data_IF_011842616792
#
_entry.id   IF_011842616792
#
_cell.length_a   1.000
_cell.length_b   1.000
_cell.length_c   1.000
_cell.angle_alpha   90.00
_cell.angle_beta   90.00
_cell.angle_gamma   90.00
#
_symmetry.space_group_name_H-M   'P 1'
#
loop_
_entity.id
_entity.type
_entity.pdbx_description
1 polymer ?
#
# COMPACT_ATOMS: atom_id res chain seq x y z
N UNK A 1 -8.19 -5.18 -25.26
CA UNK A 1 -6.95 -4.42 -26.52
C UNK A 1 -7.95 -4.92 -27.66
N UNK A 2 -8.99 -5.51 -27.81
CA UNK A 2 -10.14 -5.82 -29.15
C UNK A 2 -10.68 -4.67 -28.78
N UNK A 3 -11.23 -4.09 -28.01
CA UNK A 3 -12.49 -3.03 -27.85
C UNK A 3 -11.57 -1.88 -28.61
N UNK A 4 -10.59 -1.28 -28.45
CA UNK A 4 -9.55 -0.48 -28.57
C UNK A 4 -9.06 -0.90 -30.05
N UNK A 5 -9.00 -2.04 -30.28
CA UNK A 5 -8.71 -2.28 -31.68
C UNK A 5 -9.80 -1.79 -32.90
N UNK A 6 -11.33 -1.81 -32.42
CA UNK A 6 -11.93 -1.33 -32.86
C UNK A 6 -12.38 -0.14 -33.06
N UNK A 7 -12.39 0.58 -31.71
CA UNK A 7 -12.99 2.08 -31.92
C UNK A 7 -11.61 2.53 -32.62
N UNK A 8 -10.28 2.51 -32.67
CA UNK A 8 -9.17 2.25 -33.82
C UNK A 8 -9.91 2.71 -35.15
N UNK A 9 -10.10 1.48 -35.55
CA UNK A 9 -10.80 0.93 -36.75
C UNK A 9 -12.18 1.57 -37.63
N UNK A 10 -12.94 1.76 -36.20
CA UNK A 10 -14.34 2.73 -36.73
C UNK A 10 -13.96 4.09 -36.61
N UNK A 11 -12.74 4.99 -36.46
CA UNK A 11 -12.60 5.86 -35.79
C UNK A 11 -13.11 6.69 -34.91
N UNK A 12 -13.92 5.60 -33.99
CA UNK A 12 -14.36 6.32 -32.66
C UNK A 12 -13.26 6.99 -31.67
N UNK A 13 -13.63 7.72 -31.03
CA UNK A 13 -12.89 8.18 -29.37
C UNK A 13 -12.63 7.18 -28.44
N UNK A 14 -11.55 6.58 -27.89
CA UNK A 14 -11.63 6.10 -26.84
C UNK A 14 -12.70 5.93 -25.81
N UNK A 15 -13.59 5.38 -25.59
CA UNK A 15 -14.48 5.12 -24.73
C UNK A 15 -14.16 4.00 -23.44
N UNK A 16 -14.40 4.88 -22.02
CA UNK A 16 -14.71 3.88 -20.73
C UNK A 16 -15.15 2.99 -20.44
N UNK A 17 -14.55 1.75 -20.18
CA UNK A 17 -14.70 0.85 -20.02
C UNK A 17 -15.37 0.29 -18.50
N UNK A 18 -16.48 -0.29 -18.86
CA UNK A 18 -16.98 -0.87 -17.42
C UNK A 18 -17.02 -2.33 -17.33
N UNK A 19 -16.83 -2.85 -16.55
CA UNK A 19 -16.56 -4.47 -16.43
C UNK A 19 -17.93 -4.52 -15.33
N UNK A 20 -19.31 -5.03 -15.46
CA UNK A 20 -20.59 -5.20 -14.79
C UNK A 20 -20.07 -6.15 -14.25
N UNK A 21 -19.45 -7.18 -14.13
CA UNK A 21 -19.57 -8.61 -13.37
C UNK A 21 -17.64 -9.19 -13.67
N UNK A 22 -17.53 -10.20 -12.46
CA UNK A 22 -16.39 -10.64 -12.76
C UNK A 22 -16.20 -11.37 -11.76
N UNK A 23 -15.93 -13.04 -11.67
CA UNK A 23 -15.64 -13.42 -10.24
C UNK A 23 -13.99 -14.39 -10.54
N UNK A 24 -13.37 -14.25 -9.41
CA UNK A 24 -12.33 -15.79 -9.57
C UNK A 24 -12.51 -17.13 -9.88
N UNK A 25 -11.89 -17.36 -10.72
CA UNK A 25 -11.67 -18.85 -11.25
C UNK A 25 -12.74 -18.84 -12.75
N UNK A 26 -12.03 -20.59 -12.98
CA UNK A 26 -12.68 -21.01 -14.27
C UNK A 26 -13.92 -21.82 -14.02
N UNK A 27 -14.30 -22.31 -13.11
CA UNK A 27 -15.31 -22.92 -12.68
C UNK A 27 -16.59 -22.57 -12.45
N UNK A 28 -17.29 -21.73 -13.33
CA UNK A 28 -18.66 -21.06 -13.20
C UNK A 28 -19.83 -21.53 -12.47
N UNK A 29 -19.45 -23.12 -12.73
CA UNK A 29 -20.80 -23.66 -12.52
C UNK A 29 -20.91 -24.18 -10.78
N UNK A 30 -19.49 -24.26 -10.64
CA UNK A 30 -19.33 -24.65 -8.69
C UNK A 30 -18.93 -23.24 -8.09
N UNK A 31 -18.02 -22.48 -8.27
CA UNK A 31 -18.14 -21.31 -8.35
C UNK A 31 -17.09 -21.38 -6.96
N UNK A 32 -16.13 -22.65 -7.20
CA UNK A 32 -15.64 -23.29 -6.12
C UNK A 32 -14.35 -22.10 -5.55
N UNK A 33 -13.50 -21.30 -6.44
CA UNK A 33 -12.82 -20.33 -6.36
C UNK A 33 -12.64 -18.37 -6.12
N UNK A 34 -14.44 -18.65 -5.87
CA UNK A 34 -15.08 -17.61 -5.34
C UNK A 34 -14.40 -16.55 -4.13
N UNK A 35 -13.74 -15.26 -4.54
CA UNK A 35 -13.31 -14.94 -3.61
C UNK A 35 -11.83 -15.04 -2.95
N UNK A 36 -11.45 -16.12 -3.93
CA UNK A 36 -9.86 -16.82 -3.72
C UNK A 36 -8.71 -15.21 -4.20
N UNK A 37 -7.87 -14.60 -2.73
CA UNK A 37 -7.57 -14.13 -3.67
C UNK A 37 -6.30 -14.11 -5.03
N UNK A 38 -5.38 -15.28 -4.71
CA UNK A 38 -4.85 -15.71 -5.99
C UNK A 38 -5.03 -15.78 -7.29
N UNK A 39 -6.46 -15.81 -7.17
CA UNK A 39 -7.22 -15.79 -8.84
C UNK A 39 -7.23 -14.33 -9.26
N UNK A 40 -8.16 -13.52 -8.12
CA UNK A 40 -8.68 -12.29 -8.14
C UNK A 40 -7.31 -11.14 -8.74
N UNK A 41 -5.93 -11.32 -8.56
CA UNK A 41 -5.40 -10.82 -8.19
C UNK A 41 -4.74 -10.13 -10.10
N UNK A 42 -4.40 -11.48 -11.06
CA UNK A 42 -4.51 -11.36 -12.27
C UNK A 42 -5.82 -10.51 -13.06
N UNK A 43 -6.85 -10.50 -12.13
CA UNK A 43 -7.90 -9.59 -12.80
C UNK A 43 -7.56 -8.41 -12.36
N UNK A 44 -7.53 -7.84 -11.47
CA UNK A 44 -6.81 -6.11 -10.88
C UNK A 44 -5.78 -5.92 -11.69
N UNK A 45 -4.80 -6.57 -11.60
CA UNK A 45 -3.59 -6.10 -12.66
C UNK A 45 -4.04 -5.98 -14.00
N UNK A 46 -4.94 -6.60 -14.52
CA UNK A 46 -5.66 -6.49 -15.63
C UNK A 46 -6.49 -5.38 -16.10
N UNK A 47 -7.38 -5.39 -15.28
CA UNK A 47 -8.17 -3.97 -15.10
C UNK A 47 -6.97 -2.24 -15.28
N UNK A 48 -6.13 -2.70 -14.08
CA UNK A 48 -5.30 -1.48 -13.79
C UNK A 48 -4.50 -1.24 -15.05
N UNK A 49 -3.98 -2.38 -15.48
CA UNK A 49 -3.19 -2.07 -17.12
C UNK A 49 -3.48 -1.52 -18.00
N UNK A 50 -5.16 -2.27 -18.13
CA UNK A 50 -6.18 -1.80 -19.55
C UNK A 50 -6.66 -0.36 -19.17
N UNK A 51 -6.45 0.36 -18.17
CA UNK A 51 -7.52 1.50 -17.99
C UNK A 51 -9.41 0.97 -17.97
N UNK A 52 -9.38 -0.18 -17.00
CA UNK A 52 -10.52 -0.14 -17.05
C UNK A 52 -11.36 0.74 -15.79
N UNK A 53 -12.09 1.36 -15.63
CA UNK A 53 -12.37 2.59 -15.27
C UNK A 53 -13.07 2.30 -14.34
N UNK A 54 -14.10 0.94 -14.20
CA UNK A 54 -14.75 0.19 -13.44
C UNK A 54 -14.85 -1.21 -13.18
N UNK A 55 -14.69 -2.36 -12.46
CA UNK A 55 -15.45 -3.65 -12.51
C UNK A 55 -16.04 -3.92 -10.72
N UNK A 56 -17.46 -4.60 -10.96
CA UNK A 56 -17.83 -4.82 -10.27
C UNK A 56 -17.49 -6.48 -9.78
N UNK A 57 -16.93 -6.72 -8.85
CA UNK A 57 -17.26 -8.64 -7.88
C UNK A 57 -18.46 -8.68 -7.91
N UNK A 58 -18.56 -9.74 -8.85
CA UNK A 58 -20.42 -10.32 -8.79
C UNK A 58 -19.66 -11.96 -8.01
N UNK A 59 -20.77 -11.94 -7.11
CA UNK A 59 -22.14 -12.77 -6.80
C UNK A 59 -22.86 -12.42 -5.53
N UNK A 60 -23.94 -12.38 -6.46
CA UNK A 60 -25.23 -12.25 -5.10
C UNK A 60 -25.83 -14.04 -5.18
N UNK A 61 -25.47 -15.04 -4.59
CA UNK A 61 -26.61 -15.82 -4.20
C UNK A 61 -27.56 -15.70 -3.56
N UNK A 62 -28.70 -15.55 -3.91
CA UNK A 62 -29.90 -15.17 -2.79
C UNK A 62 -29.88 -16.59 -1.49
N UNK A 63 -29.47 -17.31 -2.01
CA UNK A 63 -29.24 -18.35 -1.13
C UNK A 63 -27.90 -18.58 0.21
N UNK A 64 -26.97 -17.00 -0.05
CA UNK A 64 -25.86 -17.03 1.02
C UNK A 64 -26.14 -15.69 1.12
N UNK A 65 -27.04 -14.61 1.71
CA UNK A 65 -26.96 -13.80 2.12
C UNK A 65 -25.79 -13.34 3.16
N UNK A 66 -25.23 -12.02 2.71
CA UNK A 66 -24.11 -11.85 3.74
C UNK A 66 -22.49 -11.51 2.83
N UNK A 67 -22.72 -12.74 2.17
CA UNK A 67 -21.23 -12.96 1.87
C UNK A 67 -20.51 -12.10 0.23
N UNK A 68 -20.94 -11.00 0.42
CA UNK A 68 -20.15 -9.87 -0.72
C UNK A 68 -19.26 -10.20 -1.42
N UNK A 69 -19.82 -11.04 -2.53
CA UNK A 69 -19.01 -11.69 -3.27
C UNK A 69 -17.93 -12.34 -3.26
N UNK A 70 -18.26 -13.39 -2.29
CA UNK A 70 -17.42 -14.18 -1.56
C UNK A 70 -15.98 -13.76 -0.75
N UNK A 71 -16.52 -12.35 -0.66
CA UNK A 71 -15.41 -11.92 0.16
C UNK A 71 -15.54 -11.66 2.08
N UNK A 72 -16.68 -12.50 1.77
CA UNK A 72 -17.30 -12.33 3.64
C UNK A 72 -17.58 -14.29 3.51
N UNK A 73 -17.50 -14.69 4.55
CA UNK A 73 -17.82 -15.83 5.12
C UNK A 73 -19.39 -16.18 4.95
N UNK A 74 -20.39 -17.23 5.16
CA UNK A 74 -21.57 -17.67 5.36
C UNK A 74 -21.78 -17.09 7.00
N UNK A 75 -20.88 -16.45 7.68
CA UNK A 75 -20.79 -16.17 8.97
C UNK A 75 -20.96 -14.82 9.75
N UNK A 76 -20.19 -14.53 8.20
CA UNK A 76 -19.98 -13.12 8.06
C UNK A 76 -18.94 -12.40 8.33
N UNK A 77 -17.73 -13.45 8.13
CA UNK A 77 -16.16 -13.16 8.85
C UNK A 77 -15.26 -12.75 7.88
N UNK A 78 -14.33 -12.57 7.38
CA UNK A 78 -13.56 -11.82 6.79
C UNK A 78 -12.79 -13.20 5.96
N UNK A 79 -13.42 -13.21 4.92
CA UNK A 79 -12.48 -14.00 3.93
C UNK A 79 -10.88 -13.96 3.52
N UNK A 80 -10.51 -14.81 2.56
CA UNK A 80 -8.70 -14.20 1.79
C UNK A 80 -9.51 -13.16 0.87
N UNK A 81 -10.06 -13.26 -0.17
CA UNK A 81 -10.63 -11.89 -0.78
C UNK A 81 -10.64 -10.89 -0.09
N UNK A 82 -11.37 -11.04 1.17
CA UNK A 82 -11.68 -9.75 1.99
C UNK A 82 -10.66 -9.41 1.83
N UNK A 83 -8.93 -9.66 2.10
CA UNK A 83 -8.02 -8.80 2.30
C UNK A 83 -7.16 -8.24 1.47
N UNK A 84 -7.66 -9.43 0.36
CA UNK A 84 -6.75 -8.83 -1.20
C UNK A 84 -7.13 -7.33 -1.70
N UNK A 85 -8.77 -7.15 -1.52
CA UNK A 85 -9.80 -6.13 -1.83
C UNK A 85 -8.89 -4.80 -0.78
N UNK A 86 -8.80 -5.66 0.27
CA UNK A 86 -8.67 -4.56 1.53
C UNK A 86 -6.86 -3.45 1.25
N UNK A 87 -6.16 -4.47 0.97
CA UNK A 87 -4.91 -4.20 0.20
C UNK A 87 -4.88 -3.43 -0.98
N UNK A 88 -6.20 -3.27 -1.85
CA UNK A 88 -5.79 -2.78 -3.07
C UNK A 88 -6.81 -1.59 -2.75
N UNK A 89 -7.89 -1.37 -1.99
CA UNK A 89 -8.32 -0.37 -1.28
C UNK A 89 -7.59 0.77 -0.57
N UNK A 90 -6.58 -0.01 -0.01
CA UNK A 90 -5.41 0.59 0.80
C UNK A 90 -4.36 1.21 0.11
N UNK A 91 -3.93 1.00 -1.29
CA UNK A 91 -3.00 1.55 -2.28
C UNK A 91 -3.84 2.88 -2.21
N UNK A 92 -2.64 4.21 -1.99
CA UNK A 92 -2.94 5.15 -2.72
C UNK A 92 -1.66 6.03 -3.29
N UNK A 93 -1.90 6.85 -3.94
CA UNK A 93 -0.50 7.84 -4.79
C UNK A 93 -0.75 7.20 -6.42
N UNK A 94 0.09 6.71 -6.94
CA UNK A 94 0.01 6.29 -8.10
C UNK A 94 0.47 4.86 -8.07
N UNK A 95 -0.59 4.23 -9.01
CA UNK A 95 -0.04 2.81 -9.81
C UNK A 95 1.10 3.35 -10.73
N UNK A 96 1.87 2.25 -10.65
CA UNK A 96 3.28 1.87 -11.04
C UNK A 96 2.77 0.53 -12.32
N UNK A 97 3.96 0.41 -13.35
CA UNK A 97 3.42 -0.56 -14.37
C UNK A 97 4.41 -2.06 -13.96
N UNK A 98 3.73 -2.43 -13.92
CA UNK A 98 3.84 -3.56 -13.70
C UNK A 98 3.68 -5.00 -14.86
N UNK A 99 4.44 -5.16 -15.53
CA UNK A 99 4.91 -6.71 -16.30
C UNK A 99 4.85 -7.78 -15.71
N UNK A 100 4.10 -8.68 -16.18
CA UNK A 100 3.70 -9.88 -15.86
C UNK A 100 4.52 -10.69 -16.74
N UNK A 101 5.32 -12.30 -16.64
CA UNK A 101 5.76 -13.11 -17.56
C UNK A 101 5.00 -13.13 -18.59
N UNK A 102 3.63 -13.37 -18.23
CA UNK A 102 3.16 -13.81 -19.64
C UNK A 102 1.45 -13.19 -19.24
N UNK A 103 1.38 -11.53 -20.15
CA UNK A 103 0.14 -10.84 -20.38
C UNK A 103 -1.21 -11.68 -20.35
N UNK A 104 -1.29 -12.81 -21.36
CA UNK A 104 -2.36 -13.49 -22.16
C UNK A 104 -2.59 -14.34 -21.24
N UNK A 105 -1.90 -15.27 -20.35
CA UNK A 105 -2.41 -15.96 -19.31
C UNK A 105 -3.14 -15.60 -18.09
N UNK A 106 -3.57 -16.74 -17.37
CA UNK A 106 -3.91 -16.52 -15.90
C UNK A 106 -2.92 -16.56 -14.88
N UNK A 107 -1.77 -17.11 -15.26
CA UNK A 107 -0.35 -16.91 -14.77
C UNK A 107 -0.28 -15.73 -13.68
N UNK A 108 1.14 -16.03 -12.97
CA UNK A 108 1.82 -14.83 -12.32
C UNK A 108 1.29 -13.55 -12.73
N UNK A 109 0.67 -12.71 -12.01
CA UNK A 109 0.24 -11.26 -12.37
C UNK A 109 0.62 -10.07 -11.18
N UNK A 110 0.39 -9.32 -11.27
CA UNK A 110 0.58 -8.07 -9.83
C UNK A 110 -0.04 -6.59 -10.21
N UNK A 111 -0.11 -6.12 -9.52
CA UNK A 111 -0.34 -4.49 -9.89
C UNK A 111 0.71 -3.63 -8.58
N UNK A 112 0.65 -2.71 -8.78
CA UNK A 112 1.85 -2.14 -7.73
C UNK A 112 1.43 -1.01 -7.75
N UNK A 113 1.50 0.47 -6.61
CA UNK A 113 1.42 1.66 -6.39
C UNK A 113 2.68 1.90 -5.49
N UNK A 114 2.90 3.76 -5.91
CA UNK A 114 3.73 4.48 -5.02
C UNK A 114 3.04 5.66 -4.75
N UNK A 115 3.33 6.25 -3.12
CA UNK A 115 2.64 6.90 -2.53
C UNK A 115 3.84 7.84 -1.85
N UNK A 116 4.17 8.80 -2.22
CA UNK A 116 5.14 9.57 -1.57
C UNK A 116 5.02 10.17 -0.42
N UNK A 117 3.80 10.63 -0.04
CA UNK A 117 3.24 11.28 1.04
C UNK A 117 3.34 9.96 1.95
N UNK A 118 2.97 9.14 2.10
CA UNK A 118 3.27 7.84 2.81
C UNK A 118 4.68 7.28 2.87
N UNK A 119 5.48 8.02 1.95
CA UNK A 119 6.73 7.31 1.74
C UNK A 119 6.96 5.81 1.53
N UNK A 120 6.20 5.23 1.15
CA UNK A 120 5.98 3.89 0.73
C UNK A 120 5.54 3.36 -0.57
N UNK A 121 6.00 2.15 -0.92
CA UNK A 121 4.83 1.25 -2.68
C UNK A 121 4.68 0.02 -1.95
N UNK A 122 4.06 -0.27 -2.96
CA UNK A 122 3.38 -1.88 -2.75
C UNK A 122 3.42 -2.36 -3.79
N UNK A 123 3.63 -3.85 -3.47
CA UNK A 123 3.47 -4.61 -4.92
C UNK A 123 2.72 -5.65 -4.64
N UNK A 124 1.77 -6.05 -5.27
CA UNK A 124 0.63 -7.59 -4.92
C UNK A 124 0.74 -8.27 -6.33
N UNK A 125 1.17 -9.59 -5.86
CA UNK A 125 1.17 -10.20 -6.94
C UNK A 125 0.56 -12.11 -6.77
N UNK A 126 0.58 -12.70 -7.35
CA UNK A 126 -0.53 -13.51 -7.30
C UNK A 126 -1.01 -14.34 -8.95
N UNK A 127 -1.75 -15.38 -8.68
CA UNK A 127 -1.96 -16.15 -9.90
C UNK A 127 -1.79 -17.88 -10.08
N UNK A 128 -1.84 -18.23 -11.31
CA UNK A 128 -2.03 -19.66 -10.91
C UNK A 128 -1.01 -20.61 -11.05
N UNK A 129 0.48 -19.68 -11.04
CA UNK A 129 1.84 -20.00 -11.14
C UNK A 129 1.91 -20.49 -9.31
N UNK A 130 3.23 -21.78 -9.46
CA UNK A 130 3.83 -21.61 -8.01
C UNK A 130 5.16 -21.45 -8.12
N UNK A 131 6.60 -21.60 -7.32
CA UNK A 131 7.46 -21.45 -7.14
C UNK A 131 8.19 -20.06 -6.65
N UNK A 132 9.53 -20.15 -7.03
CA UNK A 132 10.18 -19.32 -6.53
C UNK A 132 9.92 -17.96 -7.95
N UNK A 133 10.12 -16.47 -7.52
CA UNK A 133 10.09 -15.82 -8.30
C UNK A 133 10.85 -14.57 -7.76
N UNK A 134 11.61 -13.87 -8.89
CA UNK A 134 12.14 -12.77 -8.53
C UNK A 134 11.35 -11.48 -9.02
N UNK A 135 10.82 -10.67 -8.05
CA UNK A 135 10.01 -9.46 -8.10
C UNK A 135 11.61 -8.53 -8.63
N UNK A 136 11.40 -7.72 -9.86
CA UNK A 136 12.16 -6.90 -9.97
C UNK A 136 11.82 -5.49 -10.23
N UNK A 137 12.14 -4.58 -9.45
CA UNK A 137 11.49 -3.85 -8.56
C UNK A 137 12.41 -2.20 -9.44
N UNK A 138 11.92 -1.47 -10.44
CA UNK A 138 12.64 0.00 -11.01
C UNK A 138 12.03 0.68 -10.76
N UNK A 139 13.29 2.20 -10.72
CA UNK A 139 12.36 3.56 -10.31
C UNK A 139 12.27 3.62 -9.21
N UNK A 140 12.92 3.15 -7.87
CA UNK A 140 12.50 3.37 -6.67
C UNK A 140 13.40 4.73 -6.46
N UNK A 141 12.31 5.96 -6.46
CA UNK A 141 12.48 7.31 -5.78
C UNK A 141 13.62 7.49 -4.86
N UNK A 142 14.24 8.23 -5.27
CA UNK A 142 15.68 8.73 -4.34
C UNK A 142 14.77 9.02 -2.67
N UNK A 143 13.69 9.89 -2.85
CA UNK A 143 13.52 10.10 -1.15
C UNK A 143 12.98 8.77 -0.98
N UNK A 144 12.75 7.68 -0.72
CA UNK A 144 13.21 6.29 -0.54
C UNK A 144 14.45 6.52 0.23
N UNK A 145 15.45 6.73 -0.02
CA UNK A 145 16.94 6.23 0.65
C UNK A 145 17.24 5.88 -0.57
N UNK A 146 19.04 5.24 0.32
CA UNK A 146 20.05 3.98 -0.49
C UNK A 146 19.47 2.78 -0.21
N UNK A 147 18.50 2.70 0.99
CA UNK A 147 18.06 1.31 1.33
C UNK A 147 16.72 1.48 1.80
N UNK A 148 16.26 0.40 1.31
CA UNK A 148 14.64 -0.16 1.19
C UNK A 148 14.19 -1.29 2.55
N UNK A 149 13.36 -0.91 3.10
CA UNK A 149 12.96 -2.62 3.75
C UNK A 149 11.71 -2.90 3.53
N UNK A 150 11.62 -4.02 3.10
CA UNK A 150 10.42 -4.77 2.16
C UNK A 150 9.81 -5.45 3.19
N UNK A 151 8.52 -5.81 3.91
CA UNK A 151 7.88 -6.54 4.38
C UNK A 151 7.35 -7.43 3.15
N UNK A 152 7.18 -8.77 3.11
CA UNK A 152 6.83 -9.41 2.59
C UNK A 152 5.26 -10.14 3.65
N UNK A 153 4.58 -9.80 2.76
CA UNK A 153 3.07 -11.01 2.99
C UNK A 153 2.19 -11.74 2.54
N UNK A 154 1.71 -12.84 3.38
CA UNK A 154 0.85 -13.77 2.59
C UNK A 154 -0.88 -13.41 3.18
N UNK A 155 -1.77 -13.53 1.89
CA UNK A 155 -3.17 -13.56 2.17
C UNK A 155 -3.98 -15.49 1.95
N UNK A 156 -3.48 -15.95 2.76
CA UNK A 156 -3.82 -17.41 2.90
C UNK A 156 -5.75 -17.44 2.47
N UNK A 157 -5.84 -18.62 1.10
CA UNK A 157 -6.91 -19.17 1.30
C UNK A 157 -7.31 -20.34 1.05
N UNK A 158 -8.38 -21.00 1.73
CA UNK A 158 -8.96 -22.26 1.72
C UNK A 158 -9.66 -22.73 0.59
N UNK A 159 -10.87 -22.15 1.15
CA UNK A 159 -12.32 -21.84 0.72
C UNK A 159 -13.09 -20.76 0.59
N UNK A 160 -14.04 -20.67 -0.06
CA UNK A 160 -14.78 -19.29 0.34
C UNK A 160 -15.52 -19.32 1.72
N UNK A 161 -15.82 -19.95 2.35
CA UNK A 161 -16.40 -20.17 3.37
C UNK A 161 -15.31 -20.15 5.08
N UNK A 162 -14.21 -20.19 4.51
CA UNK A 162 -13.41 -19.97 5.74
C UNK A 162 -12.92 -18.83 6.01
N UNK A 163 -12.97 -18.10 6.94
CA UNK A 163 -12.09 -16.88 7.45
C UNK A 163 -10.78 -16.81 7.62
N UNK A 164 -10.09 -15.92 7.40
CA UNK A 164 -8.72 -15.65 7.53
C UNK A 164 -8.55 -14.25 8.44
N UNK A 165 -8.01 -14.79 9.26
CA UNK A 165 -7.53 -13.71 10.36
C UNK A 165 -7.01 -12.26 9.94
N UNK A 166 -6.37 -12.40 9.11
CA UNK A 166 -5.28 -11.42 8.43
C UNK A 166 -4.00 -12.19 7.35
N UNK A 167 -3.44 -10.80 6.33
CA UNK A 167 -2.23 -11.44 6.18
C UNK A 167 -1.05 -11.60 7.27
N UNK A 168 -0.61 -12.34 6.95
CA UNK A 168 0.85 -13.07 7.74
C UNK A 168 1.82 -12.38 7.06
N UNK A 169 3.28 -11.85 8.39
CA UNK A 169 4.17 -11.34 7.56
C UNK A 169 5.16 -12.52 7.78
N UNK A 170 5.81 -12.63 6.35
CA UNK A 170 6.56 -13.58 6.00
C UNK A 170 8.02 -13.56 6.58
N UNK A 171 8.32 -12.54 5.99
CA UNK A 171 10.17 -11.48 5.80
C UNK A 171 9.93 -10.44 6.26
N UNK A 172 10.80 -9.80 7.14
CA UNK A 172 11.11 -8.51 7.09
C UNK A 172 12.50 -7.99 6.58
N UNK A 173 12.95 -7.65 5.67
CA UNK A 173 14.43 -7.42 5.01
C UNK A 173 14.95 -5.89 4.39
N UNK A 174 15.95 -6.01 4.63
CA UNK A 174 16.22 -4.44 4.77
C UNK A 174 17.34 -5.09 3.05
N UNK A 175 17.63 -3.79 1.97
CA UNK A 175 17.85 -4.28 0.98
C UNK A 175 18.23 -2.76 -0.03
N UNK A 176 19.34 -2.79 -0.56
CA UNK A 176 20.45 -2.14 -0.69
C UNK A 176 20.30 -1.24 -2.09
N UNK A 177 19.37 -0.29 -2.38
CA UNK A 177 18.92 0.23 -3.49
C UNK A 177 20.25 0.59 -4.90
N UNK A 178 20.51 -0.25 -5.77
CA UNK A 178 21.49 -0.40 -6.74
C UNK A 178 20.65 0.63 -8.18
N UNK A 179 21.27 1.77 -8.20
CA UNK A 179 20.70 2.64 -9.45
C UNK A 179 19.36 2.66 -9.61
N UNK A 180 18.66 2.50 -8.68
CA UNK A 180 16.90 2.86 -8.37
C UNK A 180 16.39 1.07 -8.08
N UNK A 181 16.98 0.09 -8.28
CA UNK A 181 16.54 -1.08 -8.49
C UNK A 181 16.88 -1.91 -7.22
N UNK A 182 16.25 -2.56 -7.12
CA UNK A 182 15.95 -4.12 -6.13
C UNK A 182 15.49 -5.38 -6.41
N UNK A 183 15.79 -6.19 -6.18
CA UNK A 183 15.15 -7.67 -6.79
C UNK A 183 14.94 -8.47 -5.32
N UNK A 184 13.39 -8.62 -5.35
CA UNK A 184 12.89 -9.53 -3.83
C UNK A 184 12.48 -10.51 -4.24
N UNK A 185 12.94 -11.84 -4.08
CA UNK A 185 12.81 -13.02 -4.29
C UNK A 185 11.29 -13.27 -3.28
N UNK A 186 10.60 -14.10 -3.82
CA UNK A 186 9.63 -14.53 -3.08
C UNK A 186 9.31 -16.12 -3.37
N UNK A 187 8.76 -16.85 -2.77
CA UNK A 187 8.58 -18.35 -2.83
C UNK A 187 6.54 -18.15 -2.58
N UNK A 188 6.27 -18.14 -4.24
CA UNK A 188 4.52 -18.69 -4.17
C UNK A 188 4.60 -20.16 -3.68
N UNK A 189 3.82 -20.01 -2.68
CA UNK A 189 3.81 -21.39 -2.31
C UNK A 189 2.16 -22.24 -3.10
N UNK A 190 1.57 -21.55 -3.32
CA UNK A 190 0.01 -21.82 -3.19
C UNK A 190 -0.34 -20.51 -4.59
N UNK A 191 -1.44 -21.23 -5.57
CA UNK A 191 -1.99 -20.35 -6.68
C UNK A 191 -3.16 -19.63 -5.79
N UNK A 192 -3.71 -20.11 -4.98
CA UNK A 192 -4.81 -19.87 -4.12
C UNK A 192 -4.25 -18.22 -3.30
N UNK A 193 -2.95 -17.94 -3.15
CA UNK A 193 -2.69 -17.13 -2.49
C UNK A 193 -2.24 -15.77 -2.92
N UNK A 194 -2.57 -14.27 -2.41
CA UNK A 194 -1.71 -13.91 -2.89
C UNK A 194 -0.78 -12.98 -1.94
N UNK A 195 0.16 -12.37 -2.52
CA UNK A 195 1.43 -11.97 -1.80
C UNK A 195 1.47 -10.59 -1.85
N UNK A 196 2.35 -9.54 -0.65
CA UNK A 196 2.24 -7.90 -0.76
C UNK A 196 3.93 -8.21 -0.69
N UNK A 197 4.57 -7.06 -1.09
CA UNK A 197 5.82 -6.84 -0.95
C UNK A 197 5.31 -5.07 -0.59
N UNK A 198 5.55 -4.49 0.54
CA UNK A 198 5.24 -3.66 1.32
C UNK A 198 6.93 -2.76 1.97
N UNK A 199 6.77 -1.89 1.02
CA UNK A 199 8.31 -1.14 0.71
C UNK A 199 8.47 0.36 1.70
N UNK A 200 9.18 0.35 2.30
CA UNK A 200 9.24 1.58 3.18
C UNK A 200 10.94 2.16 3.07
N UNK A 201 11.42 3.40 3.47
CA UNK A 201 12.86 3.77 3.63
C UNK A 201 13.40 2.70 4.75
N UNK A 202 14.46 2.32 4.20
CA UNK A 202 15.34 1.42 4.66
C UNK A 202 15.81 1.77 5.95
N UNK A 203 16.46 2.63 5.98
CA UNK A 203 17.53 3.91 6.73
C UNK A 203 16.76 4.64 7.77
N UNK A 204 17.33 4.27 8.69
CA UNK A 204 16.74 5.29 10.25
C UNK A 204 17.47 6.69 9.74
N UNK A 205 17.05 8.06 9.46
CA UNK A 205 16.92 9.10 10.03
C UNK A 205 17.70 8.94 11.51
N UNK A 206 19.06 9.28 11.90
CA UNK A 206 19.54 9.75 13.04
C UNK A 206 18.56 10.63 13.63
N UNK A 207 17.92 11.06 15.20
CA UNK A 207 17.86 12.14 15.13
C UNK A 207 18.68 13.09 15.91
N UNK A 208 17.92 14.80 15.54
CA UNK A 208 19.00 15.67 15.35
C UNK A 208 18.08 17.09 15.07
N UNK A 209 18.36 18.27 15.80
CA UNK A 209 17.35 19.48 15.84
C UNK A 209 16.86 20.16 15.27
N UNK A 210 15.98 20.53 14.90
CA UNK A 210 15.27 20.41 13.66
C UNK A 210 15.74 21.86 13.55
N UNK A 211 16.22 23.06 14.27
CA UNK A 211 16.42 24.04 13.61
C UNK A 211 18.20 23.94 13.48
N UNK A 212 19.02 22.58 13.67
CA UNK A 212 20.56 22.64 13.90
C UNK A 212 21.02 22.92 15.31
N UNK A 213 20.36 23.29 16.25
CA UNK A 213 21.17 23.82 17.45
C UNK A 213 19.66 23.50 18.25
N UNK A 214 19.73 23.04 19.83
CA UNK A 214 18.78 23.14 20.96
C UNK A 214 17.96 24.35 20.93
N UNK A 215 17.01 23.97 21.49
CA UNK A 215 16.12 25.12 21.91
C UNK A 215 16.47 25.49 23.10
N UNK A 216 16.20 26.33 23.40
CA UNK A 216 16.42 27.26 24.65
C UNK A 216 15.43 26.87 25.43
N UNK A 217 15.63 26.57 26.97
CA UNK A 217 14.38 26.89 28.07
C UNK A 217 14.88 27.49 29.00
N UNK A 218 14.57 28.54 29.66
CA UNK A 218 13.76 29.22 29.43
C UNK A 218 13.17 29.85 28.28
N UNK A 219 12.39 29.71 27.07
CA UNK A 219 11.83 30.30 25.73
C UNK A 219 10.86 29.62 25.04
N UNK A 220 10.32 30.00 24.07
CA UNK A 220 9.35 29.59 23.30
C UNK A 220 9.82 28.06 22.32
N UNK A 221 9.28 27.37 22.47
CA UNK A 221 9.28 26.21 21.58
C UNK A 221 7.87 25.91 20.66
N UNK A 222 7.97 26.29 19.36
CA UNK A 222 6.97 26.08 18.20
C UNK A 222 7.10 23.95 17.99
N UNK A 223 5.67 23.94 18.37
CA UNK A 223 5.15 22.54 18.04
C UNK A 223 5.75 21.94 16.57
N UNK A 224 5.80 21.92 16.12
CA UNK A 224 6.51 21.83 14.90
C UNK A 224 7.89 22.13 14.34
N UNK A 225 8.76 22.63 15.65
CA UNK A 225 10.03 22.24 15.42
C UNK A 225 10.75 21.11 15.92
N UNK A 226 9.69 20.22 16.17
CA UNK A 226 10.42 19.13 16.73
C UNK A 226 11.75 18.35 15.80
N UNK A 227 12.27 17.38 16.48
CA UNK A 227 13.30 17.13 15.74
C UNK A 227 13.51 16.12 14.76
N UNK A 228 14.76 16.43 13.63
CA UNK A 228 14.22 15.98 12.59
C UNK A 228 15.04 14.27 12.68
N UNK A 229 14.21 13.17 12.00
CA UNK A 229 14.69 12.01 12.43
C UNK A 229 13.36 10.80 12.22
N UNK A 230 14.00 9.63 12.08
CA UNK A 230 12.48 9.07 11.45
C UNK A 230 11.80 8.56 12.96
N UNK A 231 10.55 7.95 11.75
CA UNK A 231 9.22 7.99 12.64
C UNK A 231 9.71 6.54 14.25
N UNK A 232 9.29 6.91 15.32
CA UNK A 232 9.68 5.94 16.14
C UNK A 232 11.04 6.12 16.89
N UNK A 233 11.92 7.50 16.61
CA UNK A 233 13.31 8.09 16.43
C UNK A 233 13.10 9.58 17.41
N UNK A 234 12.45 10.06 16.49
CA UNK A 234 12.19 11.79 16.87
C UNK A 234 10.60 11.95 16.78
N UNK A 235 9.92 11.48 16.79
CA UNK A 235 8.20 11.63 16.66
C UNK A 235 7.48 9.89 16.35
N UNK A 236 6.51 9.72 17.02
CA UNK A 236 5.61 8.40 16.43
C UNK A 236 4.64 9.37 15.61
N UNK A 237 3.94 8.90 14.71
CA UNK A 237 2.43 8.87 14.11
C UNK A 237 1.89 7.89 13.87
N UNK A 238 0.70 7.34 13.83
CA UNK A 238 0.17 6.11 13.82
C UNK A 238 -0.20 5.79 12.52
N UNK A 239 -0.58 7.32 11.69
CA UNK A 239 -0.35 6.98 9.98
C UNK A 239 0.76 8.14 9.63
N UNK A 240 1.07 7.76 8.57
CA UNK A 240 2.19 8.04 7.69
C UNK A 240 1.76 9.40 7.35
N UNK A 241 0.66 9.90 7.12
CA UNK A 241 0.02 10.86 6.21
C UNK A 241 -0.02 11.61 6.73
N UNK A 242 0.77 13.21 6.16
CA UNK A 242 0.54 14.26 7.11
C UNK A 242 -0.60 15.38 6.40
N UNK A 243 -1.54 15.08 7.06
CA UNK A 243 -2.53 15.62 6.25
C UNK A 243 -2.83 17.36 6.36
N UNK A 244 -2.21 17.74 7.13
CA UNK A 244 -2.02 19.26 6.88
C UNK A 244 -1.44 20.14 5.83
N UNK A 245 -0.28 19.23 4.92
CA UNK A 245 -0.04 19.39 3.85
C UNK A 245 0.85 20.70 3.55
N UNK A 246 0.91 21.31 4.86
CA UNK A 246 1.41 22.73 5.15
C UNK A 246 2.92 23.09 5.48
N UNK A 247 3.80 21.63 5.97
CA UNK A 247 5.10 21.87 6.70
C UNK A 247 5.47 20.44 7.07
N UNK A 248 6.61 20.30 7.54
CA UNK A 248 7.54 18.75 7.88
C UNK A 248 6.59 18.11 6.92
N UNK A 249 6.62 18.00 5.41
CA UNK A 249 5.99 17.22 4.47
C UNK A 249 6.43 15.73 4.35
N UNK A 250 7.96 15.56 4.68
CA UNK A 250 9.08 14.39 5.23
C UNK A 250 8.40 13.54 6.00
N UNK A 251 7.81 14.15 7.30
CA UNK A 251 6.70 13.14 8.33
C UNK A 251 5.70 12.91 8.40
N UNK A 252 5.04 12.36 9.43
CA UNK A 252 3.66 11.81 9.12
C UNK A 252 2.74 12.56 10.05
N UNK A 253 3.61 13.29 10.79
CA UNK A 253 3.09 14.41 11.65
C UNK A 253 1.81 15.56 11.27
N UNK A 254 1.00 15.68 11.61
CA UNK A 254 -0.04 17.08 10.84
C UNK A 254 0.51 17.88 11.53
N UNK A 255 1.03 18.62 10.27
CA UNK A 255 1.20 20.12 10.55
C UNK A 255 0.54 21.03 9.42
N UNK A 256 -0.03 21.70 9.66
CA UNK A 256 -1.12 22.62 8.70
C UNK A 256 -0.61 24.49 9.22
N UNK A 257 -0.38 25.32 8.15
CA UNK A 257 -0.56 26.82 8.08
C UNK A 257 -1.77 27.10 9.02
N UNK A 258 -1.59 28.01 9.93
CA UNK A 258 -2.54 28.38 10.45
C UNK A 258 -3.50 29.77 9.61
N UNK A 259 -4.85 29.73 9.25
CA UNK A 259 -5.89 30.37 8.74
C UNK A 259 -5.20 31.91 9.23
N UNK A 260 -4.86 32.73 8.69
CA UNK A 260 -4.85 33.97 7.95
C UNK A 260 -3.33 34.68 8.62
N UNK A 261 -2.39 33.19 8.86
CA UNK A 261 -1.12 33.54 9.63
C UNK A 261 0.03 32.48 8.62
N UNK A 262 -0.01 32.86 7.39
CA UNK A 262 0.82 32.26 6.64
C UNK A 262 2.27 31.36 7.01
N UNK A 263 2.84 32.07 7.94
CA UNK A 263 4.05 31.83 8.68
C UNK A 263 4.09 31.09 9.48
N UNK A 264 3.29 30.96 10.13
CA UNK A 264 2.55 30.28 11.56
C UNK A 264 2.32 28.44 11.26
N UNK A 265 2.44 27.46 12.17
CA UNK A 265 1.80 26.76 12.19
C UNK A 265 1.52 25.79 13.00
N UNK A 266 0.79 24.40 13.61
CA UNK A 266 0.70 24.11 14.15
C UNK A 266 0.28 22.56 13.66
N UNK A 267 0.97 21.77 14.91
CA UNK A 267 0.54 20.02 15.04
C UNK A 267 -0.52 19.84 16.00
N UNK A 268 -1.32 18.87 14.54
CA UNK A 268 -2.58 18.32 15.34
C UNK A 268 -3.09 16.94 14.93
N UNK A 269 -4.41 16.60 14.88
CA UNK A 269 -4.92 15.84 14.72
C UNK A 269 -4.14 14.33 15.94
N UNK A 270 -3.77 14.66 16.78
CA UNK A 270 -2.63 13.58 17.31
C UNK A 270 -3.91 12.56 17.83
N UNK A 271 -2.83 11.36 18.08
CA UNK A 271 -4.00 10.53 18.63
C UNK A 271 -3.39 9.58 20.16
N UNK A 272 -3.95 9.31 20.83
CA UNK A 272 -3.22 8.19 21.82
C UNK A 272 -1.96 7.51 21.51
N UNK A 273 -1.02 7.46 22.48
CA UNK A 273 0.19 6.93 21.99
C UNK A 273 1.05 7.60 20.64
N UNK A 274 0.96 8.88 19.95
CA UNK A 274 1.89 9.49 19.36
C UNK A 274 2.50 10.40 20.27
N UNK A 275 3.92 10.99 19.51
CA UNK A 275 4.15 11.39 20.41
C UNK A 275 5.38 12.33 19.77
N UNK A 276 6.02 13.73 20.04
CA UNK A 276 7.53 14.39 19.58
C UNK A 276 8.08 14.52 20.50
N UNK A 277 9.68 14.56 20.08
CA UNK A 277 10.73 14.77 21.13
C UNK A 277 11.64 16.26 19.98
N UNK A 278 11.79 17.09 21.20
CA UNK A 278 12.32 18.23 20.95
C UNK A 278 13.98 18.44 21.76
N UNK A 279 15.13 18.30 21.39
CA UNK A 279 16.29 19.01 21.80
C UNK A 279 16.36 20.34 22.37
N UNK A 280 16.77 19.80 23.68
CA UNK A 280 16.39 21.42 24.44
C UNK A 280 17.86 21.49 25.20
N UNK A 281 18.24 22.93 25.41
CA UNK A 281 19.09 23.34 26.63
C UNK A 281 18.59 23.96 27.36
N UNK A 282 19.14 23.81 28.87
CA UNK A 282 18.21 24.05 30.07
C UNK A 282 19.21 25.06 30.42
N UNK A 283 19.17 26.25 30.21
CA UNK A 283 20.02 27.99 31.16
C UNK A 283 19.94 27.45 32.14
N UNK A 284 18.94 27.17 33.03
CA UNK A 284 19.15 27.40 34.34
C UNK A 284 18.32 26.02 35.34
N UNK A 285 18.69 25.48 36.42
CA UNK A 285 18.30 24.80 36.84
C UNK A 285 17.07 25.61 38.14
N UNK A 286 15.47 24.77 37.31
CA UNK A 286 14.40 25.49 37.88
C UNK A 286 14.26 24.23 39.10
N UNK A 287 14.26 25.20 40.16
CA UNK A 287 13.84 24.50 41.43
C UNK A 287 12.59 24.70 41.49
#
# INVERSE_FOLDING_TARGET
>A
NHYRSLEKKYNVSPRKISINEYCAGSDAANQKYEGCPGYSVPFIAKFERHGVESAMISWWFTNLPGRLGSLLTSQNEKGGGWHLYKWYGDMEGYMASVTPPNDKSDGLDGFAAVNRQMREASVVLGGSSVGSVDVTINGIPSWMGSEVEVTTEVVTWENKDKAVAGPQTLSTKVYTVDNGKIVVPVNVTSKLYAYRLYITPGETTPKSPFLGHALSIPGTIEAEHFDNGSDGISYHDKDRQNRGEGYRLETGVDVYALKDKPDEYAVGYAQKEEWLEYTVNIENEAY
#
